data_IF_549602604266
#
_entry.id   IF_549602604266
#
_cell.length_a   1.000
_cell.length_b   1.000
_cell.length_c   1.000
_cell.angle_alpha   90.00
_cell.angle_beta   90.00
_cell.angle_gamma   90.00
#
_symmetry.space_group_name_H-M   'P 1'
#
loop_
_entity.id
_entity.type
_entity.pdbx_description
1 polymer ?
#
# COMPACT_ATOMS: atom_id res chain seq x y z
N UNK A 1 38.81 -16.14 72.35
CA UNK A 1 38.47 -15.04 71.73
C UNK A 1 38.89 -14.38 71.28
N UNK A 2 38.42 -14.49 69.59
CA UNK A 2 39.21 -13.83 68.44
C UNK A 2 39.88 -12.47 68.27
N UNK A 3 40.65 -11.95 67.62
CA UNK A 3 40.40 -12.61 66.07
C UNK A 3 41.15 -12.95 64.75
N UNK A 4 40.64 -13.44 63.78
CA UNK A 4 41.35 -13.08 62.33
C UNK A 4 40.85 -12.34 61.59
N UNK A 5 41.97 -11.89 61.19
CA UNK A 5 43.02 -11.62 59.35
C UNK A 5 41.32 -10.58 58.55
N UNK A 6 41.96 -9.67 58.46
CA UNK A 6 41.86 -8.62 57.28
C UNK A 6 42.13 -9.54 56.22
N UNK A 7 41.38 -8.52 55.31
CA UNK A 7 40.76 -8.66 54.10
C UNK A 7 41.02 -7.30 53.50
N UNK A 8 41.83 -7.29 52.63
CA UNK A 8 41.67 -5.82 51.61
C UNK A 8 42.36 -6.08 50.12
N UNK A 9 41.43 -5.05 49.64
CA UNK A 9 41.55 -4.51 47.75
C UNK A 9 40.54 -4.98 46.74
N UNK A 10 40.28 -4.37 46.71
CA UNK A 10 39.44 -4.25 44.89
C UNK A 10 38.33 -3.38 44.13
N UNK A 11 38.75 -1.71 44.41
CA UNK A 11 38.51 -0.81 43.77
C UNK A 11 38.58 -1.23 41.85
N UNK A 12 37.06 -1.29 41.33
CA UNK A 12 37.18 -1.50 40.18
C UNK A 12 35.78 -0.35 40.10
N UNK A 13 35.79 0.62 39.73
CA UNK A 13 34.53 1.54 39.11
C UNK A 13 34.34 1.57 37.70
N UNK A 14 34.42 0.80 36.74
CA UNK A 14 34.07 0.73 35.57
C UNK A 14 32.99 1.88 34.97
N UNK A 15 32.75 3.03 34.78
CA UNK A 15 31.83 3.77 34.91
C UNK A 15 31.41 3.36 33.00
N UNK A 16 30.06 2.53 33.09
CA UNK A 16 29.87 2.49 31.98
C UNK A 16 28.38 3.42 31.99
N UNK A 17 29.33 4.50 31.27
CA UNK A 17 28.06 5.74 30.50
C UNK A 17 27.33 4.52 29.47
N UNK A 18 26.03 4.11 30.05
CA UNK A 18 25.00 3.33 28.82
C UNK A 18 24.85 4.60 28.17
N UNK A 19 24.85 4.80 26.77
CA UNK A 19 24.62 5.51 26.00
C UNK A 19 22.93 4.87 25.59
N UNK A 20 22.28 4.82 26.68
CA UNK A 20 20.17 4.96 26.18
C UNK A 20 20.06 4.86 24.50
N UNK A 21 20.09 4.65 23.63
CA UNK A 21 19.90 5.32 22.16
C UNK A 21 18.76 5.28 22.40
N UNK A 22 18.34 6.33 22.28
CA UNK A 22 16.90 6.83 22.70
C UNK A 22 16.34 6.49 21.48
N UNK A 23 14.92 5.69 21.55
CA UNK A 23 14.47 4.93 20.00
C UNK A 23 13.89 6.81 19.54
N UNK A 24 14.58 6.65 18.18
CA UNK A 24 13.99 7.87 17.49
C UNK A 24 12.25 7.37 17.34
N UNK A 25 11.60 9.08 17.50
CA UNK A 25 10.19 8.82 17.77
C UNK A 25 9.52 8.51 16.55
N UNK A 26 8.35 7.79 15.97
CA UNK A 26 8.20 6.98 14.90
C UNK A 26 7.46 8.68 14.62
N UNK A 27 7.65 8.79 13.01
CA UNK A 27 7.13 9.80 12.32
C UNK A 27 5.66 9.31 12.20
N UNK A 28 5.06 10.78 12.50
CA UNK A 28 3.44 10.40 12.63
C UNK A 28 3.29 11.11 11.04
N UNK A 29 2.00 10.54 10.49
CA UNK A 29 1.67 11.17 8.73
C UNK A 29 1.12 12.59 9.26
N UNK A 30 0.73 13.42 8.06
CA UNK A 30 -0.09 14.30 8.14
C UNK A 30 -0.85 13.61 7.32
N UNK A 31 -2.01 13.59 7.71
CA UNK A 31 -3.73 13.38 7.20
C UNK A 31 -4.08 14.09 5.94
N UNK A 32 -4.12 13.98 4.64
CA UNK A 32 -3.84 15.04 3.76
C UNK A 32 -5.18 14.33 2.59
N UNK A 33 -6.09 15.25 1.88
CA UNK A 33 -6.47 14.25 0.88
C UNK A 33 -6.10 15.22 -0.49
N UNK A 34 -6.24 14.35 -1.77
CA UNK A 34 -6.26 15.13 -2.82
C UNK A 34 -7.17 14.81 -4.07
N UNK A 35 -7.29 15.02 -5.07
CA UNK A 35 -8.19 15.10 -6.43
C UNK A 35 -7.96 14.14 -6.97
N UNK A 36 -8.42 13.14 -7.51
CA UNK A 36 -8.17 12.13 -8.78
C UNK A 36 -9.70 11.98 -9.51
N UNK A 37 -9.50 12.51 -10.25
CA UNK A 37 -10.48 12.56 -11.33
C UNK A 37 -11.51 12.49 -10.76
N UNK A 38 -12.27 13.96 -9.71
CA UNK A 38 -13.19 14.28 -9.16
C UNK A 38 -13.50 13.33 -7.78
N UNK A 39 -12.49 12.76 -7.37
CA UNK A 39 -12.87 11.47 -6.19
C UNK A 39 -11.85 12.18 -5.33
N UNK A 40 -12.08 12.47 -4.14
CA UNK A 40 -11.22 12.56 -2.84
C UNK A 40 -10.35 11.91 -2.42
N UNK A 41 -9.34 11.43 -2.47
CA UNK A 41 -8.09 10.43 -2.21
C UNK A 41 -7.89 10.72 -0.80
N UNK A 42 -7.59 9.92 0.09
CA UNK A 42 -6.84 9.91 1.55
C UNK A 42 -6.00 9.55 1.60
N UNK A 43 -4.90 10.29 1.73
CA UNK A 43 -3.28 10.23 2.05
C UNK A 43 -2.55 10.46 3.79
N UNK A 44 -1.72 9.88 3.88
CA UNK A 44 -0.76 9.74 4.58
C UNK A 44 0.72 10.70 4.01
N UNK A 45 1.26 12.34 4.27
CA UNK A 45 2.24 13.07 4.22
C UNK A 45 2.99 12.53 5.14
N UNK A 46 4.09 11.74 4.64
CA UNK A 46 5.68 12.32 6.28
C UNK A 46 6.17 12.92 5.55
N UNK A 47 6.31 13.98 6.53
CA UNK A 47 7.56 14.82 6.08
C UNK A 47 8.65 15.21 7.39
N UNK A 48 9.67 14.36 7.21
CA UNK A 48 10.88 14.79 8.13
C UNK A 48 11.14 16.24 8.47
N UNK A 49 11.35 16.08 9.80
CA UNK A 49 12.10 16.99 10.36
C UNK A 49 13.42 18.44 9.16
N UNK A 50 13.49 18.89 9.07
CA UNK A 50 15.06 19.35 8.66
C UNK A 50 15.61 20.14 9.56
N UNK A 51 16.87 20.14 9.48
CA UNK A 51 18.07 20.48 9.87
C UNK A 51 18.67 22.16 9.51
N UNK A 52 18.03 22.56 8.40
CA UNK A 52 19.02 22.76 7.45
C UNK A 52 18.00 24.42 6.93
N UNK A 53 19.16 25.42 7.64
CA UNK A 53 18.47 26.77 7.05
C UNK A 53 18.60 27.62 5.51
N UNK A 54 18.10 26.89 4.55
CA UNK A 54 18.45 27.24 3.16
C UNK A 54 17.19 26.72 2.56
N UNK A 55 17.24 26.55 1.09
CA UNK A 55 16.66 25.87 0.35
C UNK A 55 15.54 24.83 0.35
N UNK A 56 14.55 24.83 0.78
CA UNK A 56 13.82 23.34 1.63
C UNK A 56 13.31 22.74 1.37
N UNK A 57 13.02 22.55 -0.43
CA UNK A 57 12.21 21.57 -1.16
C UNK A 57 13.28 20.41 -1.03
N UNK A 58 12.28 18.97 -1.42
CA UNK A 58 13.08 18.16 -0.88
C UNK A 58 13.00 16.86 -2.15
N UNK A 59 13.14 16.11 -2.70
CA UNK A 59 12.34 15.15 -3.25
C UNK A 59 12.01 14.42 -2.30
N UNK A 60 10.60 13.59 -2.67
CA UNK A 60 9.67 13.15 -2.75
C UNK A 60 9.55 11.97 -3.68
N UNK A 61 8.17 10.57 -2.84
CA UNK A 61 8.22 9.40 -3.10
C UNK A 61 6.52 9.44 -2.83
N UNK A 62 5.83 8.96 -3.79
CA UNK A 62 4.61 8.60 -3.92
C UNK A 62 4.76 6.73 -3.72
N UNK A 63 4.26 6.37 -2.91
CA UNK A 63 4.30 5.01 -2.27
C UNK A 63 2.88 4.53 -2.25
N UNK A 64 2.52 3.53 -3.54
CA UNK A 64 1.67 2.90 -4.07
C UNK A 64 1.02 1.40 -3.18
N UNK A 65 0.33 1.02 -2.62
CA UNK A 65 -0.61 0.18 -1.44
C UNK A 65 -1.32 -1.38 -2.47
N UNK A 66 -0.91 -2.51 -2.17
CA UNK A 66 -1.47 -3.91 -2.96
C UNK A 66 -2.32 -3.79 -2.94
N UNK A 67 -2.93 -4.77 -4.26
CA UNK A 67 -4.34 -4.89 -4.02
C UNK A 67 -5.03 -5.31 -3.20
N UNK A 68 -6.54 -4.48 -2.80
CA UNK A 68 -7.01 -5.00 -0.99
C UNK A 68 -6.23 -4.39 0.03
N UNK A 69 -5.36 -3.31 -0.14
CA UNK A 69 -4.54 -3.13 0.90
C UNK A 69 -4.72 -1.64 0.89
N UNK A 70 -4.10 -0.57 1.98
CA UNK A 70 -4.26 0.64 2.26
C UNK A 70 -3.43 1.31 2.72
N UNK A 71 -3.17 2.38 2.65
CA UNK A 71 -2.23 3.26 3.19
C UNK A 71 -1.69 3.00 4.46
N UNK A 72 -2.35 2.68 5.92
CA UNK A 72 -1.95 2.11 7.03
C UNK A 72 -1.15 0.69 7.10
N UNK A 73 -1.13 0.24 5.94
CA UNK A 73 -0.60 -0.98 5.99
C UNK A 73 0.79 -1.33 5.08
N UNK A 74 1.30 -1.73 4.52
CA UNK A 74 2.64 -2.20 4.05
C UNK A 74 3.37 -0.46 3.55
N UNK A 75 2.01 -0.13 2.47
CA UNK A 75 2.35 1.48 1.65
C UNK A 75 2.73 2.46 2.77
N UNK A 76 2.46 2.63 4.25
CA UNK A 76 2.34 3.06 4.90
C UNK A 76 3.89 3.21 5.97
N UNK A 77 3.63 1.42 6.06
CA UNK A 77 5.10 1.50 6.44
C UNK A 77 6.46 1.66 5.54
N UNK A 78 6.68 1.31 4.24
CA UNK A 78 7.10 2.00 3.53
C UNK A 78 7.65 3.47 3.62
N UNK A 79 6.63 3.90 3.40
CA UNK A 79 6.43 5.29 3.16
C UNK A 79 7.59 5.82 4.53
N UNK A 80 6.87 6.07 5.70
CA UNK A 80 7.40 6.39 6.76
C UNK A 80 8.56 5.81 6.98
N UNK A 81 8.81 4.62 6.93
CA UNK A 81 10.68 3.97 6.74
C UNK A 81 11.55 4.81 6.05
N UNK A 82 11.20 5.15 4.68
CA UNK A 82 11.77 5.87 3.61
C UNK A 82 11.91 7.09 3.92
N UNK A 83 11.48 8.26 4.61
CA UNK A 83 10.95 9.31 4.86
C UNK A 83 11.64 9.51 6.30
N UNK A 84 11.99 8.50 7.08
CA UNK A 84 12.81 8.81 8.27
C UNK A 84 14.20 8.30 8.38
N UNK A 85 14.43 7.94 7.38
CA UNK A 85 15.78 6.95 7.00
C UNK A 85 16.35 8.20 5.84
N UNK A 86 15.89 8.45 5.23
CA UNK A 86 16.58 9.19 4.17
C UNK A 86 16.08 10.69 4.06
N UNK A 87 15.48 11.17 4.86
CA UNK A 87 14.73 12.68 4.90
C UNK A 87 13.90 12.83 3.77
N UNK A 88 13.76 11.90 2.63
CA UNK A 88 12.41 12.33 1.37
C UNK A 88 10.84 12.57 1.85
N UNK A 89 10.27 13.21 1.37
CA UNK A 89 8.94 13.75 1.12
C UNK A 89 8.18 12.34 0.99
N UNK A 90 7.33 11.61 1.82
CA UNK A 90 6.54 10.50 1.04
C UNK A 90 5.03 10.17 1.38
N UNK A 91 4.38 9.76 0.12
CA UNK A 91 2.88 9.91 0.75
C UNK A 91 2.66 8.63 0.15
N UNK A 92 1.94 7.72 1.33
CA UNK A 92 1.14 6.83 0.76
C UNK A 92 -0.37 7.02 1.10
N UNK A 93 -1.10 6.46 0.18
CA UNK A 93 -2.41 6.68 -0.15
C UNK A 93 -3.45 5.75 -0.79
N UNK A 94 -4.59 5.62 -0.15
CA UNK A 94 -5.63 4.54 -0.75
C UNK A 94 -6.43 4.97 -2.12
N UNK A 95 -6.09 4.08 -2.72
CA UNK A 95 -6.57 4.09 -4.12
C UNK A 95 -8.26 4.62 -4.09
N UNK A 96 -8.57 5.44 -5.32
CA UNK A 96 -10.05 5.65 -5.30
C UNK A 96 -10.85 4.53 -5.48
N UNK A 97 -12.51 4.69 -4.94
CA UNK A 97 -13.21 3.33 -4.42
C UNK A 97 -12.43 2.57 -2.95
N UNK A 98 -11.34 2.24 -2.72
CA UNK A 98 -10.71 1.97 -1.83
C UNK A 98 -10.14 2.69 -0.15
N UNK A 99 -10.60 1.40 0.83
CA UNK A 99 -9.96 2.47 2.41
C UNK A 99 -10.95 3.85 2.74
N UNK A 100 -10.42 5.08 3.04
CA UNK A 100 -10.96 5.86 3.20
C UNK A 100 -10.77 6.83 2.09
N UNK A 101 -10.53 6.66 0.56
CA UNK A 101 -10.62 7.27 -0.18
C UNK A 101 -12.30 7.65 -0.71
N UNK A 102 -12.72 8.04 -1.14
CA UNK A 102 -14.14 8.31 -2.03
C UNK A 102 -14.13 7.59 -3.00
N UNK A 103 -15.28 7.72 -3.99
CA UNK A 103 -15.82 6.81 -4.85
C UNK A 103 -16.91 5.87 -4.74
N UNK A 104 -17.69 5.92 -5.68
CA UNK A 104 -18.39 4.58 -5.59
C UNK A 104 -18.32 3.88 -7.31
N UNK A 105 -18.65 2.77 -7.47
CA UNK A 105 -19.09 1.49 -6.25
C UNK A 105 -17.21 1.49 -5.56
N UNK A 106 -17.87 1.41 -4.20
CA UNK A 106 -16.68 0.53 -3.45
C UNK A 106 -16.21 -0.56 -3.98
N UNK A 107 -14.63 -0.69 -3.56
CA UNK A 107 -14.11 -1.60 -3.82
C UNK A 107 -13.55 -2.16 -5.19
N UNK A 108 -14.29 -1.31 -5.98
CA UNK A 108 -13.49 -1.37 -7.45
C UNK A 108 -12.14 -1.34 -7.63
N UNK A 109 -11.66 -2.14 -8.38
CA UNK A 109 -10.34 -2.54 -8.76
C UNK A 109 -9.58 -1.75 -10.50
N UNK A 110 -10.23 -0.68 -10.67
CA UNK A 110 -10.51 0.13 -11.88
C UNK A 110 -8.70 0.01 -12.43
N UNK A 111 -7.92 -0.35 -13.35
CA UNK A 111 -6.84 -0.18 -13.34
C UNK A 111 -6.11 0.94 -14.19
N UNK A 112 -6.82 2.08 -14.82
CA UNK A 112 -6.48 2.97 -15.53
C UNK A 112 -6.62 3.79 -14.14
N UNK A 113 -7.63 4.17 -13.11
CA UNK A 113 -7.98 4.76 -12.68
C UNK A 113 -6.42 4.75 -11.27
N UNK A 114 -6.48 3.48 -10.99
CA UNK A 114 -5.03 2.89 -10.13
C UNK A 114 -3.82 3.78 -10.47
N UNK A 115 -3.74 3.50 -11.77
CA UNK A 115 -2.46 4.46 -12.48
C UNK A 115 -2.81 6.06 -12.47
N UNK A 116 -4.04 6.54 -12.85
CA UNK A 116 -3.96 8.22 -12.58
C UNK A 116 -4.17 8.53 -11.35
N UNK A 117 -4.45 7.39 -10.01
CA UNK A 117 -4.21 8.04 -8.73
C UNK A 117 -2.76 8.10 -8.33
N UNK A 118 -1.95 7.44 -8.68
CA UNK A 118 -0.76 7.49 -8.69
C UNK A 118 -0.01 8.86 -9.54
N UNK A 119 -0.28 9.40 -10.96
CA UNK A 119 -0.22 10.48 -11.36
C UNK A 119 -0.82 11.80 -10.74
N UNK A 120 -2.25 11.32 -10.03
CA UNK A 120 -2.55 12.48 -9.15
C UNK A 120 -1.49 12.44 -7.87
N UNK A 121 -1.60 11.40 -7.07
CA UNK A 121 -0.46 12.03 -6.10
C UNK A 121 0.62 12.44 -6.49
N UNK A 122 1.36 12.23 -7.74
CA UNK A 122 2.67 13.25 -8.10
C UNK A 122 1.74 14.68 -7.96
N UNK A 123 0.87 14.52 -9.21
CA UNK A 123 0.38 16.20 -9.19
C UNK A 123 0.37 16.89 -7.84
N UNK A 124 -0.16 16.40 -6.76
CA UNK A 124 -0.13 16.96 -5.23
C UNK A 124 0.95 17.53 -4.96
N UNK A 125 2.32 16.01 -5.01
CA UNK A 125 3.38 16.41 -3.99
C UNK A 125 4.05 17.59 -4.84
N UNK A 126 3.75 17.81 -6.08
CA UNK A 126 4.17 19.17 -6.86
C UNK A 126 3.66 20.34 -7.06
N UNK A 127 2.58 20.55 -5.63
CA UNK A 127 1.70 21.47 -5.36
C UNK A 127 2.52 22.22 -3.72
N UNK A 128 3.36 21.36 -3.43
CA UNK A 128 3.45 21.49 -1.97
C UNK A 128 5.14 22.41 -2.34
N UNK A 129 4.98 23.61 -1.19
CA UNK A 129 6.40 24.39 -1.12
C UNK A 129 8.05 23.58 -0.49
N UNK A 130 7.32 22.44 0.20
CA UNK A 130 8.52 21.31 0.52
C UNK A 130 8.64 20.46 -0.39
N UNK A 131 8.15 20.33 -1.78
CA UNK A 131 9.10 19.30 -2.47
C UNK A 131 9.68 19.66 -3.38
N UNK A 132 10.82 19.38 -4.15
CA UNK A 132 10.78 19.70 -5.41
C UNK A 132 10.37 18.85 -6.32
N UNK A 133 9.30 19.47 -7.81
CA UNK A 133 8.61 18.90 -8.26
C UNK A 133 9.75 18.45 -9.41
N UNK A 134 10.82 18.58 -9.79
CA UNK A 134 11.91 17.65 -10.48
C UNK A 134 12.56 16.57 -9.92
N UNK A 135 12.26 16.29 -8.61
CA UNK A 135 12.68 14.90 -7.82
C UNK A 135 12.00 14.28 -7.43
N UNK A 136 10.82 13.79 -7.85
CA UNK A 136 9.58 12.88 -7.64
C UNK A 136 9.97 11.58 -7.93
N UNK A 137 10.14 10.58 -7.05
CA UNK A 137 10.19 9.37 -7.47
C UNK A 137 9.13 8.13 -7.07
N UNK A 138 8.55 7.19 -7.64
CA UNK A 138 7.48 6.17 -6.97
C UNK A 138 7.86 4.81 -6.98
N UNK A 139 6.72 4.78 -5.80
CA UNK A 139 7.75 2.92 -5.11
C UNK A 139 6.00 2.14 -5.26
N UNK A 140 6.02 1.31 -5.98
CA UNK A 140 5.09 -0.02 -5.85
C UNK A 140 5.14 -1.39 -5.34
N UNK A 141 4.24 -1.72 -4.08
CA UNK A 141 4.22 -2.29 -3.39
C UNK A 141 2.98 -3.89 -4.39
N UNK A 142 3.71 -5.06 -4.00
CA UNK A 142 2.71 -6.10 -5.17
C UNK A 142 1.94 -5.18 -6.22
N UNK A 143 0.45 -5.33 -6.22
CA UNK A 143 -0.06 -4.86 -7.79
C UNK A 143 0.07 -3.46 -7.82
N UNK A 144 0.72 -2.65 -7.14
CA UNK A 144 0.99 -1.18 -7.37
C UNK A 144 2.34 -1.49 -8.26
N UNK A 145 3.47 -2.52 -8.11
CA UNK A 145 4.27 -2.79 -8.75
C UNK A 145 4.18 -2.84 -10.79
N UNK A 146 2.47 -2.92 -10.82
CA UNK A 146 2.23 -3.14 -12.09
C UNK A 146 1.61 -1.19 -12.49
N UNK A 147 0.93 -0.71 -11.75
CA UNK A 147 0.32 0.09 -11.84
C UNK A 147 1.70 1.13 -11.72
N UNK A 148 2.18 1.13 -11.05
CA UNK A 148 3.15 2.27 -10.77
C UNK A 148 4.24 2.47 -11.90
N UNK A 149 4.64 1.38 -12.46
CA UNK A 149 5.20 1.64 -13.97
C UNK A 149 4.12 1.70 -15.13
N UNK A 150 3.16 1.67 -14.95
CA UNK A 150 1.96 1.42 -16.04
C UNK A 150 1.95 3.50 -16.29
N UNK A 151 1.73 3.82 -15.28
CA UNK A 151 1.52 5.56 -14.77
C UNK A 151 3.59 6.19 -15.00
N UNK A 152 4.00 6.10 -15.33
CA UNK A 152 5.21 6.35 -15.30
C UNK A 152 5.54 6.30 -17.27
N UNK A 153 5.08 5.48 -17.47
CA UNK A 153 5.36 5.17 -19.06
C UNK A 153 4.93 6.62 -19.69
N UNK A 154 3.70 7.56 -19.55
CA UNK A 154 3.27 8.88 -19.48
C UNK A 154 3.40 10.21 -18.98
N UNK A 155 4.08 9.78 -17.93
CA UNK A 155 4.21 11.13 -16.67
C UNK A 155 5.93 11.40 -16.19
N UNK A 156 6.32 12.11 -17.13
CA UNK A 156 7.54 12.39 -17.35
C UNK A 156 8.10 13.14 -15.87
N UNK A 157 7.50 13.36 -14.93
CA UNK A 157 7.44 14.23 -13.25
C UNK A 157 8.47 12.99 -12.95
N UNK A 158 7.93 11.64 -12.77
CA UNK A 158 8.51 10.71 -11.99
C UNK A 158 9.51 10.28 -12.78
N UNK A 159 10.96 10.47 -11.54
CA UNK A 159 12.46 10.76 -12.08
C UNK A 159 12.75 9.11 -11.67
N UNK A 160 12.19 7.91 -10.99
CA UNK A 160 12.42 7.03 -10.76
C UNK A 160 11.32 6.08 -9.84
N UNK A 161 11.61 5.05 -10.49
CA UNK A 161 10.83 3.88 -10.21
C UNK A 161 11.05 2.81 -10.09
N UNK A 162 10.25 2.24 -8.24
CA UNK A 162 10.58 1.04 -7.93
C UNK A 162 9.54 0.59 -7.58
N UNK A 163 9.69 -1.32 -7.51
CA UNK A 163 8.70 -2.26 -7.33
C UNK A 163 9.34 -2.84 -6.14
N UNK A 164 8.11 -3.43 -5.10
CA UNK A 164 8.42 -4.52 -4.04
C UNK A 164 7.54 -5.28 -4.39
N UNK A 165 8.25 -6.35 -4.01
CA UNK A 165 7.47 -8.06 -4.88
C UNK A 165 6.07 -7.73 -5.86
N UNK A 166 6.90 -6.64 -6.82
CA UNK A 166 5.68 -6.15 -7.97
C UNK A 166 4.77 -7.08 -8.35
N UNK A 167 3.91 -7.05 -8.60
CA UNK A 167 3.03 -7.74 -9.57
C UNK A 167 2.02 -6.95 -10.74
N UNK A 168 2.06 -7.45 -11.59
CA UNK A 168 1.20 -7.31 -12.77
C UNK A 168 -0.37 -7.96 -12.70
N UNK A 169 -1.39 -7.12 -12.16
CA UNK A 169 -2.53 -7.92 -12.19
C UNK A 169 -2.85 -8.75 -13.52
N UNK A 170 -2.70 -7.98 -14.80
CA UNK A 170 -3.28 -8.59 -16.27
C UNK A 170 -2.06 -9.81 -16.55
N UNK A 171 -0.83 -9.66 -16.23
CA UNK A 171 0.03 -10.97 -16.33
C UNK A 171 -0.64 -12.10 -15.29
N UNK A 172 -0.93 -11.33 -14.05
CA UNK A 172 -1.38 -12.43 -13.01
C UNK A 172 -2.84 -13.68 -13.27
N UNK A 173 -3.71 -12.78 -14.13
CA UNK A 173 -5.05 -12.82 -14.45
C UNK A 173 -4.72 -13.85 -15.91
N UNK A 174 -3.83 -13.41 -16.48
CA UNK A 174 -3.66 -14.10 -17.63
C UNK A 174 -2.84 -15.88 -17.83
N UNK A 175 -2.07 -15.44 -16.39
CA UNK A 175 -0.84 -16.59 -16.75
C UNK A 175 -1.39 -17.43 -15.28
N UNK A 176 -1.68 -16.81 -14.53
CA UNK A 176 -2.01 -17.23 -13.06
C UNK A 176 -0.17 -16.41 -11.97
N UNK A 177 -0.26 -17.23 -10.98
CA UNK A 177 1.31 -17.13 -10.23
C UNK A 177 2.34 -18.22 -10.92
N UNK A 178 2.61 -18.05 -12.15
CA UNK A 178 3.87 -18.18 -12.92
C UNK A 178 5.07 -19.21 -12.01
N UNK A 179 5.39 -18.55 -10.75
CA UNK A 179 6.79 -19.00 -10.37
C UNK A 179 6.29 -19.44 -9.06
N UNK A 180 4.80 -19.64 -8.41
CA UNK A 180 4.32 -20.15 -7.57
C UNK A 180 2.94 -21.51 -7.84
N UNK A 181 3.99 -22.16 -8.62
CA UNK A 181 3.02 -23.55 -9.25
C UNK A 181 1.88 -23.09 -9.54
N UNK A 182 1.65 -22.62 -10.76
CA UNK A 182 0.15 -21.81 -11.30
C UNK A 182 -0.37 -23.36 -11.74
N UNK A 183 -1.99 -22.84 -12.20
CA UNK A 183 -2.09 -21.73 -11.84
C UNK A 183 -3.64 -22.19 -10.66
N UNK A 184 -4.17 -20.77 -9.82
CA UNK A 184 -5.03 -21.15 -8.63
C UNK A 184 -6.46 -20.54 -9.35
N UNK A 185 -5.91 -19.65 -10.05
CA UNK A 185 -7.65 -19.34 -11.05
C UNK A 185 -7.71 -19.74 -12.12
N UNK A 186 -9.33 -19.76 -12.16
CA UNK A 186 -9.83 -20.63 -14.20
C UNK A 186 -9.12 -19.73 -14.86
N UNK A 187 -8.81 -20.37 -16.58
CA UNK A 187 -8.20 -19.88 -17.13
C UNK A 187 -8.63 -18.62 -18.04
N UNK A 188 -7.86 -18.13 -18.83
CA UNK A 188 -8.08 -16.73 -19.05
C UNK A 188 -9.66 -16.67 -19.73
N UNK A 189 -10.00 -17.30 -20.84
CA UNK A 189 -11.07 -17.74 -21.78
C UNK A 189 -12.03 -18.12 -20.17
N UNK A 190 -12.52 -19.15 -19.58
CA UNK A 190 -13.22 -19.13 -18.37
C UNK A 190 -13.18 -17.87 -17.50
N UNK A 191 -12.81 -17.00 -17.00
CA UNK A 191 -12.43 -15.82 -16.73
C UNK A 191 -12.95 -14.82 -17.59
N UNK A 192 -12.73 -14.75 -19.30
CA UNK A 192 -13.55 -13.63 -19.98
C UNK A 192 -15.01 -13.68 -20.12
N UNK A 193 -15.04 -15.50 -20.33
CA UNK A 193 -16.67 -15.56 -20.39
C UNK A 193 -17.55 -15.22 -19.48
N UNK A 194 -16.75 -15.28 -17.42
CA UNK A 194 -17.46 -15.04 -16.79
C UNK A 194 -17.99 -13.54 -16.73
N UNK A 195 -16.77 -12.68 -16.54
CA UNK A 195 -16.46 -10.88 -17.51
C UNK A 195 -17.84 -10.75 -18.00
N UNK A 196 -18.11 -11.82 -19.11
CA UNK A 196 -19.27 -11.33 -20.35
C UNK A 196 -20.43 -11.53 -19.89
N UNK A 197 -20.58 -12.60 -18.99
CA UNK A 197 -21.49 -13.11 -18.30
C UNK A 197 -21.89 -12.07 -17.37
N UNK A 198 -21.37 -11.21 -16.19
CA UNK A 198 -21.61 -10.36 -15.23
C UNK A 198 -21.91 -9.11 -16.12
N UNK A 199 -21.68 -8.82 -17.17
CA UNK A 199 -21.80 -7.76 -18.15
C UNK A 199 -23.32 -7.80 -18.13
N UNK A 200 -23.73 -8.98 -18.27
CA UNK A 200 -25.22 -9.21 -19.06
C UNK A 200 -25.84 -9.27 -17.78
N UNK A 201 -25.85 -9.78 -16.51
CA UNK A 201 -25.96 -10.06 -15.02
C UNK A 201 -26.83 -8.29 -14.66
N UNK A 202 -25.26 -7.88 -14.93
CA UNK A 202 -25.55 -6.58 -14.44
C UNK A 202 -26.42 -5.85 -15.04
N UNK A 203 -26.13 -5.32 -16.15
CA UNK A 203 -27.03 -4.94 -17.14
C UNK A 203 -28.34 -5.57 -16.96
N UNK A 204 -29.36 -6.39 -16.43
CA UNK A 204 -30.19 -7.03 -16.18
C UNK A 204 -30.82 -6.20 -14.03
N UNK A 205 -29.78 -5.61 -13.96
CA UNK A 205 -30.24 -5.12 -12.38
C UNK A 205 -29.88 -6.42 -11.28
N UNK A 206 -28.88 -6.85 -11.90
CA UNK A 206 -28.21 -7.99 -10.61
C UNK A 206 -27.53 -7.14 -10.23
N UNK A 207 -27.48 -7.33 -8.46
CA UNK A 207 -26.75 -6.57 -7.09
C UNK A 207 -25.25 -6.96 -7.74
N UNK A 208 -24.22 -6.63 -7.01
CA UNK A 208 -23.14 -6.74 -6.95
C UNK A 208 -22.22 -7.61 -6.95
N UNK A 209 -21.21 -8.55 -7.63
CA UNK A 209 -20.30 -9.29 -7.51
C UNK A 209 -19.49 -9.32 -6.28
N UNK A 210 -19.07 -9.69 -5.34
CA UNK A 210 -18.25 -9.16 -4.19
C UNK A 210 -17.23 -10.38 -3.81
N UNK A 211 -16.18 -10.37 -3.80
CA UNK A 211 -15.59 -11.64 -3.47
C UNK A 211 -14.18 -11.24 -2.26
N UNK A 212 -14.25 -12.19 -1.69
CA UNK A 212 -12.77 -11.83 -0.78
C UNK A 212 -11.25 -12.08 -1.39
N UNK A 213 -10.67 -11.16 -1.28
CA UNK A 213 -9.14 -11.17 -1.69
C UNK A 213 -8.27 -12.79 -0.98
N UNK A 214 -8.53 -12.45 -0.05
CA UNK A 214 -7.62 -13.38 1.30
C UNK A 214 -8.47 -14.39 1.85
N UNK A 215 -7.91 -15.47 2.28
CA UNK A 215 -8.88 -15.90 3.58
C UNK A 215 -9.35 -15.18 4.46
N UNK A 216 -10.15 -15.53 5.07
CA UNK A 216 -10.87 -14.12 6.65
C UNK A 216 -10.66 -15.03 7.75
N UNK A 217 -11.19 -15.80 8.17
CA UNK A 217 -10.94 -16.82 9.21
C UNK A 217 -10.04 -17.84 9.44
N UNK A 218 -9.69 -18.41 10.74
CA UNK A 218 -8.34 -19.12 10.66
C UNK A 218 -8.60 -20.74 9.87
N UNK A 219 -10.07 -20.98 10.17
CA UNK A 219 -10.65 -21.86 9.32
C UNK A 219 -10.38 -22.18 7.95
N UNK A 220 -10.41 -20.95 7.00
CA UNK A 220 -10.15 -21.20 5.82
C UNK A 220 -8.63 -21.18 5.22
N UNK A 221 -7.68 -21.10 6.64
CA UNK A 221 -6.33 -21.34 6.16
C UNK A 221 -5.90 -23.16 6.39
N UNK A 222 -5.71 -23.65 5.68
CA UNK A 222 -5.82 -25.12 5.54
C UNK A 222 -4.17 -25.42 5.12
N UNK A 223 -3.80 -26.71 5.74
CA UNK A 223 -2.12 -26.43 5.50
C UNK A 223 -1.47 -26.60 4.04
N UNK A 224 -2.29 -27.30 3.36
CA UNK A 224 -2.50 -27.26 1.57
C UNK A 224 -2.48 -25.90 0.44
N UNK A 225 -3.34 -25.00 1.42
CA UNK A 225 -3.33 -23.44 0.90
C UNK A 225 -2.00 -22.98 0.74
N UNK A 226 -1.65 -22.26 -0.65
CA UNK A 226 -0.13 -22.21 -1.22
C UNK A 226 0.13 -20.70 -0.13
N UNK A 227 1.37 -21.04 0.41
CA UNK A 227 2.13 -20.14 1.15
C UNK A 227 1.54 -18.65 1.26
N UNK A 228 1.35 -18.00 0.05
CA UNK A 228 0.83 -16.90 -0.36
C UNK A 228 -0.58 -16.07 0.70
N UNK A 229 -1.25 -17.29 0.64
CA UNK A 229 -2.90 -16.91 1.35
C UNK A 229 -2.68 -17.09 2.50
N UNK A 230 -1.95 -18.41 2.78
CA UNK A 230 -1.53 -18.10 4.79
C UNK A 230 -0.76 -17.27 5.37
N UNK A 231 -0.11 -16.71 4.65
CA UNK A 231 0.96 -15.14 4.80
C UNK A 231 -0.07 -13.72 4.59
N UNK A 232 -0.76 -14.38 3.72
CA UNK A 232 -1.60 -13.09 3.65
C UNK A 232 -2.76 -13.02 4.71
N UNK A 233 -3.31 -14.10 5.09
CA UNK A 233 -4.08 -14.44 6.43
C UNK A 233 -3.18 -13.73 7.57
N UNK A 234 -2.06 -14.22 7.49
CA UNK A 234 -1.35 -13.51 8.64
C UNK A 234 -0.73 -12.42 8.85
N UNK A 235 -0.68 -11.61 7.83
CA UNK A 235 -0.50 -10.47 7.58
C UNK A 235 -1.47 -9.31 7.44
N UNK A 236 -2.96 -9.54 7.42
CA UNK A 236 -4.24 -9.00 6.72
C UNK A 236 -5.07 -9.15 7.78
N UNK A 237 -5.01 -10.49 8.58
CA UNK A 237 -6.56 -10.65 9.57
C UNK A 237 -5.65 -10.77 10.82
N UNK A 238 -4.73 -10.30 10.89
CA UNK A 238 -4.11 -10.42 12.47
C UNK A 238 -3.69 -9.00 12.84
N UNK A 239 -3.55 -8.79 14.14
CA UNK A 239 -3.07 -7.51 14.99
C UNK A 239 -1.92 -6.75 13.94
N UNK A 240 -1.02 -8.00 13.30
CA UNK A 240 0.13 -7.10 12.52
C UNK A 240 -0.16 -6.21 11.57
N UNK A 241 -0.80 -6.74 11.04
CA UNK A 241 -1.29 -5.35 9.90
C UNK A 241 -3.06 -5.22 9.45
N UNK A 242 -3.94 -5.51 10.46
CA UNK A 242 -5.25 -5.55 10.45
C UNK A 242 -5.58 -4.26 10.13
N UNK A 243 -6.66 -3.37 9.42
CA UNK A 243 -7.67 -2.13 9.87
C UNK A 243 -8.74 -2.43 9.05
N UNK A 244 -9.35 -1.92 9.96
CA UNK A 244 -10.52 -2.26 9.66
C UNK A 244 -11.43 -1.58 8.00
N UNK A 245 -10.88 -0.11 7.97
CA UNK A 245 -10.64 0.31 6.09
C UNK A 245 -10.09 -0.70 4.91
N UNK A 246 -9.56 -1.58 5.69
CA UNK A 246 -9.13 -2.42 4.50
C UNK A 246 -9.83 -3.91 4.68
N UNK A 247 -10.55 -3.80 4.32
CA UNK A 247 -12.17 -4.82 4.67
C UNK A 247 -12.04 -6.27 3.44
N UNK A 248 -10.51 -6.16 2.84
CA UNK A 248 -10.14 -7.37 1.85
C UNK A 248 -11.27 -7.64 0.38
N UNK A 249 -12.06 -6.60 0.45
CA UNK A 249 -13.18 -6.86 -0.46
C UNK A 249 -12.67 -6.70 -2.24
N UNK A 250 -13.20 -7.10 -3.20
CA UNK A 250 -12.60 -6.53 -4.37
C UNK A 250 -14.51 -7.15 -5.02
N UNK A 251 -14.76 -6.24 -5.46
CA UNK A 251 -15.63 -5.61 -6.72
C UNK A 251 -15.48 -6.32 -7.98
N UNK A 252 -16.46 -7.48 -8.36
CA UNK A 252 -15.97 -7.66 -10.05
C UNK A 252 -17.19 -7.08 -10.50
N UNK A 253 -16.66 -6.16 -11.61
CA UNK A 253 -17.70 -5.54 -12.38
C UNK A 253 -17.14 -4.91 -13.67
N UNK A 254 -18.33 -5.05 -14.63
CA UNK A 254 -17.83 -4.47 -16.27
C UNK A 254 -16.92 -3.27 -16.02
N UNK A 255 -15.88 -2.53 -16.83
CA UNK A 255 -15.57 -1.55 -16.84
C UNK A 255 -16.55 -0.73 -17.43
N UNK A 256 -17.70 -0.48 -17.65
CA UNK A 256 -18.52 0.05 -17.80
C UNK A 256 -20.52 0.25 -16.73
N UNK A 257 -19.61 -0.10 -15.59
CA UNK A 257 -20.30 0.39 -14.17
C UNK A 257 -20.48 1.68 -14.28
N UNK A 258 -20.24 2.63 -14.98
CA UNK A 258 -19.90 4.26 -14.78
C UNK A 258 -21.57 4.21 -15.66
N UNK A 259 -21.95 3.32 -16.38
CA UNK A 259 -23.07 3.29 -17.72
C UNK A 259 -24.32 2.76 -17.07
N UNK A 260 -24.04 2.34 -15.76
CA UNK A 260 -25.22 0.86 -15.12
C UNK A 260 -26.23 2.32 -14.51
N UNK A 261 -27.50 2.37 -14.53
CA UNK A 261 -28.29 2.98 -13.93
C UNK A 261 -28.69 2.23 -12.43
N UNK A 262 -28.76 3.15 -11.40
CA UNK A 262 -28.69 2.39 -10.30
C UNK A 262 -27.80 1.26 -9.16
N UNK A 263 -26.49 2.10 -9.01
CA UNK A 263 -25.95 1.47 -8.55
C UNK A 263 -26.34 2.47 -7.01
N UNK A 264 -27.04 1.73 -6.18
CA UNK A 264 -27.31 2.68 -5.17
C UNK A 264 -26.19 2.05 -3.83
N UNK A 265 -25.83 2.75 -3.68
CA UNK A 265 -24.91 3.06 -2.16
C UNK A 265 -24.91 1.88 -1.25
#
# INVERSE_FOLDING_TARGET
MTPTGRFQLGIVLKSAVVFAQLATPLLQPQWVHFNSDGISIAAHLYVPATNSTGNTSRPAIVVGHPHGGVKEQTAGLYARQLAQRTGFITLAFDAAYQGESGGLPRYLEDPHQRADDVRNAVTYLTTLDAVDPERIGVLGVCASGGYVPFAAQTDKRMKAVATVSGIDLGTLYSEGFRNYDGPMLPNLDEQLAEANRRRTLEAKGAPPYLTRIFPQTAADVTPDLPVFYQESYDYYQTPRGHVDTAPNWHLWCSSEWRKIPNWKS
#
